data_IF_853459004591
#
_entry.id   IF_853459004591
#
_cell.length_a   1.000
_cell.length_b   1.000
_cell.length_c   1.000
_cell.angle_alpha   90.00
_cell.angle_beta   90.00
_cell.angle_gamma   90.00
#
_symmetry.space_group_name_H-M   'P 1'
#
loop_
_entity.id
_entity.type
_entity.pdbx_description
1 polymer ?
#
# COMPACT_ATOMS: atom_id res chain seq x y z
N UNK A 1 -67.93 44.72 7.09
CA UNK A 1 -66.80 44.86 7.56
C UNK A 1 -65.90 43.27 8.01
N UNK A 2 -65.39 42.72 7.70
CA UNK A 2 -64.55 41.41 7.74
C UNK A 2 -63.49 41.63 8.86
N UNK A 3 -63.37 41.39 9.65
CA UNK A 3 -62.83 41.16 10.39
C UNK A 3 -61.41 40.12 10.04
N UNK A 4 -60.22 40.82 9.54
CA UNK A 4 -59.10 40.11 9.66
C UNK A 4 -58.41 39.52 10.50
N UNK A 5 -58.76 38.33 10.78
CA UNK A 5 -57.97 37.86 12.50
C UNK A 5 -56.54 37.45 11.70
N UNK A 6 -55.32 38.07 12.59
CA UNK A 6 -53.56 38.30 12.69
C UNK A 6 -53.71 37.12 12.89
N UNK A 7 -52.98 35.85 12.19
CA UNK A 7 -52.46 34.70 12.77
C UNK A 7 -51.27 35.49 13.11
N UNK A 8 -50.75 36.00 14.61
CA UNK A 8 -48.88 35.67 15.11
C UNK A 8 -48.91 34.46 15.02
N UNK A 9 -48.10 34.18 13.75
CA UNK A 9 -46.82 32.89 13.77
C UNK A 9 -46.01 33.11 14.67
N UNK A 10 -46.08 32.80 16.29
CA UNK A 10 -45.39 32.33 17.48
C UNK A 10 -44.21 31.60 16.73
N UNK A 11 -43.17 32.34 16.51
CA UNK A 11 -41.43 31.42 16.14
C UNK A 11 -41.43 30.69 17.26
N UNK A 12 -41.19 29.01 17.16
CA UNK A 12 -40.97 28.62 18.33
C UNK A 12 -39.53 28.58 19.07
N UNK A 13 -39.62 29.10 20.46
CA UNK A 13 -38.51 29.25 20.76
C UNK A 13 -37.66 28.35 21.22
N UNK A 14 -36.11 28.23 20.92
CA UNK A 14 -35.87 26.85 21.32
C UNK A 14 -35.81 26.51 22.44
N UNK A 15 -36.11 25.49 22.93
CA UNK A 15 -35.72 24.88 24.45
C UNK A 15 -34.22 24.37 24.62
N UNK A 16 -34.74 25.32 26.31
CA UNK A 16 -33.17 24.33 27.12
C UNK A 16 -32.65 22.49 26.54
N UNK A 17 -33.29 22.17 26.71
CA UNK A 17 -33.32 20.43 26.18
C UNK A 17 -32.84 20.68 24.99
N UNK A 18 -33.72 21.22 23.88
CA UNK A 18 -33.15 21.03 22.59
C UNK A 18 -31.81 21.43 22.56
N UNK A 19 -31.11 22.79 22.76
CA UNK A 19 -29.72 23.25 22.62
C UNK A 19 -28.34 22.37 23.01
N UNK A 20 -29.89 21.44 24.31
CA UNK A 20 -28.35 20.83 25.38
C UNK A 20 -27.82 19.57 23.90
N UNK A 21 -29.14 18.71 23.65
CA UNK A 21 -28.79 17.81 23.01
C UNK A 21 -28.61 17.95 21.59
N UNK A 22 -28.45 19.34 21.31
CA UNK A 22 -27.85 19.94 19.64
C UNK A 22 -26.20 19.69 20.55
N UNK A 23 -25.90 20.35 21.42
CA UNK A 23 -24.50 20.21 21.36
C UNK A 23 -24.07 18.86 21.91
N UNK A 24 -24.59 17.85 22.33
CA UNK A 24 -23.95 16.42 22.87
C UNK A 24 -23.97 16.32 21.49
N UNK A 25 -24.51 15.96 20.28
CA UNK A 25 -24.88 15.52 18.87
C UNK A 25 -23.19 16.06 18.54
N UNK A 26 -23.59 17.16 18.30
CA UNK A 26 -22.02 17.74 18.02
C UNK A 26 -21.11 17.57 17.99
N UNK A 27 -20.81 17.36 19.67
CA UNK A 27 -19.82 16.85 20.71
C UNK A 27 -19.48 15.49 19.71
N UNK A 28 -19.84 14.63 19.74
CA UNK A 28 -19.95 13.40 19.61
C UNK A 28 -19.48 12.95 18.46
N UNK A 29 -20.02 13.88 16.99
CA UNK A 29 -19.57 13.80 15.74
C UNK A 29 -17.94 14.24 15.14
N UNK A 30 -17.73 15.40 16.14
CA UNK A 30 -16.59 15.96 16.42
C UNK A 30 -15.15 15.09 16.56
N UNK A 31 -15.95 13.81 17.95
CA UNK A 31 -14.90 13.16 18.21
C UNK A 31 -14.74 12.42 17.40
N UNK A 32 -15.94 11.67 16.79
CA UNK A 32 -15.87 10.62 15.72
C UNK A 32 -15.04 11.10 14.40
N UNK A 33 -15.26 12.35 13.77
CA UNK A 33 -14.31 13.30 12.80
C UNK A 33 -12.87 12.86 13.02
N UNK A 34 -12.31 13.85 14.05
CA UNK A 34 -11.34 13.48 14.90
C UNK A 34 -10.78 12.14 14.88
N UNK A 35 -11.37 11.30 15.28
CA UNK A 35 -10.60 10.01 15.10
C UNK A 35 -10.65 9.02 13.57
N UNK A 36 -11.69 9.76 13.11
CA UNK A 36 -11.31 9.09 11.41
C UNK A 36 -10.13 9.44 10.81
N UNK A 37 -9.73 11.26 11.25
CA UNK A 37 -8.70 11.84 10.62
C UNK A 37 -7.45 11.60 10.64
N UNK A 38 -7.46 10.87 12.37
CA UNK A 38 -6.16 10.15 12.98
C UNK A 38 -5.64 8.78 12.25
N UNK A 39 -6.89 7.97 12.26
CA UNK A 39 -6.77 6.76 11.53
C UNK A 39 -6.33 6.95 9.92
N UNK A 40 -7.07 7.72 9.27
CA UNK A 40 -6.75 7.98 7.75
C UNK A 40 -4.99 8.21 7.80
N UNK A 41 -4.45 9.65 8.71
CA UNK A 41 -3.45 9.58 8.54
C UNK A 41 -2.47 8.94 8.46
N UNK A 42 -2.42 8.04 9.89
CA UNK A 42 -1.79 6.24 9.89
C UNK A 42 -1.88 5.63 8.87
N UNK A 43 -2.95 5.22 8.07
CA UNK A 43 -2.91 4.38 6.72
C UNK A 43 -2.33 5.25 5.86
N UNK A 44 -2.46 7.05 5.33
CA UNK A 44 -1.06 7.27 4.32
C UNK A 44 -0.22 7.31 4.62
N UNK A 45 0.62 7.40 6.10
CA UNK A 45 1.55 7.07 6.30
C UNK A 45 2.64 5.70 5.86
N UNK A 46 1.41 4.56 6.37
CA UNK A 46 1.63 3.07 6.07
C UNK A 46 2.00 3.07 4.53
N UNK A 47 1.22 3.57 4.00
CA UNK A 47 1.13 3.46 2.57
C UNK A 47 1.94 4.27 1.70
N UNK A 48 2.32 5.33 2.26
CA UNK A 48 3.93 5.82 1.91
C UNK A 48 5.18 5.21 1.96
N UNK A 49 5.44 5.01 3.20
CA UNK A 49 6.24 4.01 3.65
C UNK A 49 6.30 2.63 2.60
N UNK A 50 4.98 1.79 2.73
CA UNK A 50 5.26 1.15 1.66
C UNK A 50 6.00 1.29 0.14
N UNK A 51 5.11 2.01 -0.55
CA UNK A 51 5.45 2.63 -1.69
C UNK A 51 6.98 2.80 -1.88
N UNK A 52 7.58 3.61 -1.20
CA UNK A 52 8.94 3.98 -0.98
C UNK A 52 9.62 2.65 -0.65
N UNK A 53 9.46 1.58 -0.14
CA UNK A 53 9.76 0.33 0.15
C UNK A 53 9.77 -0.70 -1.28
N UNK A 54 8.79 -0.17 -2.09
CA UNK A 54 8.14 -1.12 -2.97
C UNK A 54 9.27 -0.40 -4.30
N UNK A 55 8.94 0.72 -4.75
CA UNK A 55 10.59 1.52 -5.18
C UNK A 55 12.06 0.56 -5.58
N UNK A 56 12.23 0.70 -4.25
CA UNK A 56 13.74 0.15 -3.62
C UNK A 56 13.59 -1.62 -3.93
N UNK A 57 12.32 -2.14 -3.52
CA UNK A 57 12.21 -3.79 -4.39
C UNK A 57 12.57 -3.80 -5.30
N UNK A 58 12.20 -2.67 -6.64
CA UNK A 58 12.44 -3.17 -7.85
C UNK A 58 13.92 -3.05 -8.26
N UNK A 59 14.97 -2.47 -7.69
CA UNK A 59 16.38 -2.44 -8.03
C UNK A 59 16.63 -3.84 -7.77
N UNK A 60 15.94 -4.64 -7.38
CA UNK A 60 16.46 -6.14 -7.21
C UNK A 60 15.69 -7.12 -7.83
N UNK A 61 14.69 -6.59 -8.65
CA UNK A 61 13.97 -7.69 -9.44
C UNK A 61 14.48 -7.99 -10.93
N UNK A 62 15.58 -8.26 -10.85
CA UNK A 62 16.64 -8.29 -11.84
C UNK A 62 16.11 -9.68 -12.41
N UNK A 63 16.54 -10.38 -13.85
CA UNK A 63 16.55 -11.54 -14.91
C UNK A 63 17.13 -12.74 -13.69
N UNK A 64 18.11 -12.31 -12.66
CA UNK A 64 18.75 -13.11 -11.86
C UNK A 64 18.69 -13.35 -10.83
N UNK A 65 17.66 -12.61 -10.40
CA UNK A 65 16.96 -12.66 -9.30
C UNK A 65 16.18 -14.06 -8.25
N UNK A 66 16.00 -14.81 -8.96
CA UNK A 66 15.95 -16.31 -8.89
C UNK A 66 16.97 -17.27 -8.36
N UNK A 67 18.39 -16.59 -8.34
CA UNK A 67 19.46 -16.81 -7.85
C UNK A 67 20.04 -16.48 -6.38
N UNK A 68 19.01 -15.61 -5.89
CA UNK A 68 19.40 -15.19 -4.61
C UNK A 68 18.59 -16.32 -3.53
N UNK A 69 18.06 -17.56 -4.28
CA UNK A 69 17.12 -17.88 -3.11
C UNK A 69 17.89 -18.11 -1.49
N UNK A 70 17.54 -18.04 -0.17
CA UNK A 70 17.49 -17.51 1.00
C UNK A 70 19.13 -16.85 1.22
N UNK A 71 19.46 -16.21 0.11
CA UNK A 71 20.58 -15.44 0.58
C UNK A 71 20.09 -13.22 0.46
N UNK A 72 20.93 -13.04 1.30
CA UNK A 72 20.93 -11.49 1.58
C UNK A 72 21.44 -10.80 0.33
N UNK A 73 21.45 -10.06 -0.43
CA UNK A 73 21.83 -8.82 -1.28
C UNK A 73 21.78 -7.35 -1.40
N UNK A 74 22.67 -7.09 -1.89
CA UNK A 74 22.59 -5.48 -1.79
C UNK A 74 22.22 -4.77 -2.87
N UNK A 75 21.64 -3.71 -3.07
CA UNK A 75 21.33 -3.32 -4.53
C UNK A 75 22.47 -2.98 -5.10
N UNK A 76 23.66 -2.50 -4.74
CA UNK A 76 24.86 -2.13 -5.26
C UNK A 76 25.22 -3.41 -5.95
N UNK A 77 25.05 -4.46 -5.48
CA UNK A 77 25.72 -5.77 -6.03
C UNK A 77 24.84 -6.45 -7.32
N UNK A 78 23.91 -6.03 -6.79
CA UNK A 78 22.89 -6.75 -8.10
C UNK A 78 23.10 -5.65 -9.41
N UNK A 79 22.82 -4.05 -8.79
CA UNK A 79 23.14 -2.89 -9.82
C UNK A 79 24.63 -3.41 -10.52
N UNK A 80 25.46 -3.65 -9.87
CA UNK A 80 26.85 -3.25 -10.74
C UNK A 80 26.82 -4.29 -11.90
N UNK A 81 26.21 -5.10 -12.10
CA UNK A 81 26.69 -6.39 -12.99
C UNK A 81 25.63 -5.84 -14.44
N UNK A 82 24.99 -4.72 -14.48
CA UNK A 82 23.90 -4.02 -15.58
C UNK A 82 24.46 -2.77 -15.87
N UNK A 83 25.06 -1.78 -14.41
CA UNK A 83 25.17 -0.41 -14.54
C UNK A 83 26.32 -0.16 -13.60
N UNK A 84 26.94 0.85 -14.35
CA UNK A 84 28.34 1.52 -13.78
C UNK A 84 27.93 2.53 -12.93
N UNK A 85 28.01 3.16 -11.76
CA UNK A 85 27.11 3.95 -11.02
C UNK A 85 28.35 4.57 -10.20
N UNK A 86 29.21 5.77 -10.74
CA UNK A 86 30.00 6.31 -10.96
C UNK A 86 30.20 7.26 -9.46
N UNK A 87 28.65 7.86 -9.52
CA UNK A 87 29.14 8.69 -8.16
C UNK A 87 29.27 8.04 -6.86
N UNK A 88 29.98 8.56 -5.68
CA UNK A 88 30.39 7.54 -4.60
C UNK A 88 29.39 7.86 -3.53
N UNK A 89 28.25 8.95 -3.13
CA UNK A 89 27.31 8.62 -3.02
C UNK A 89 26.15 7.86 -2.79
N UNK A 90 25.83 7.61 -4.35
CA UNK A 90 25.15 6.81 -4.81
C UNK A 90 25.39 5.45 -4.54
N UNK A 91 26.74 4.91 -4.80
CA UNK A 91 27.46 3.82 -3.94
C UNK A 91 26.75 3.79 -2.73
N UNK A 92 26.97 4.44 -1.63
CA UNK A 92 26.59 3.91 -0.71
C UNK A 92 25.25 3.90 -0.40
N UNK A 93 24.81 4.57 -1.04
CA UNK A 93 23.07 4.38 -1.08
C UNK A 93 22.73 3.51 -0.79
N UNK A 94 23.06 2.79 -2.21
CA UNK A 94 22.66 1.54 -2.74
C UNK A 94 23.08 0.37 -1.69
N UNK A 95 24.51 0.73 -1.39
CA UNK A 95 24.81 -0.49 -0.47
C UNK A 95 24.36 -0.59 0.97
N UNK A 96 23.61 0.55 1.23
CA UNK A 96 23.10 0.59 2.48
C UNK A 96 21.44 -0.36 2.64
N UNK A 97 20.97 -0.19 1.08
CA UNK A 97 19.34 -0.79 0.51
C UNK A 97 20.39 -2.40 0.53
N UNK A 98 19.76 -3.06 1.22
CA UNK A 98 19.98 -4.49 1.45
C UNK A 98 18.78 -5.36 1.70
N UNK A 99 18.61 -6.63 1.12
CA UNK A 99 17.29 -7.43 0.97
C UNK A 99 17.16 -8.61 1.32
N UNK A 100 16.82 -9.16 1.88
CA UNK A 100 16.61 -11.14 2.10
C UNK A 100 15.48 -11.52 0.80
N UNK A 101 16.68 -12.68 0.77
CA UNK A 101 15.17 -13.01 -0.34
C UNK A 101 14.73 -14.61 -0.16
N UNK A 102 13.51 -15.05 -0.33
CA UNK A 102 13.28 -16.34 -0.50
C UNK A 102 12.31 -16.38 -1.45
N UNK A 103 12.41 -17.51 -2.44
CA UNK A 103 11.80 -18.12 -3.43
C UNK A 103 11.00 -19.68 -3.33
N UNK A 104 10.24 -19.75 -3.26
CA UNK A 104 10.02 -21.32 -3.38
C UNK A 104 10.36 -21.53 -4.56
N UNK A 105 9.91 -22.98 -4.42
CA UNK A 105 9.33 -23.94 -5.82
C UNK A 105 8.61 -23.40 -6.86
N UNK A 106 8.87 -23.33 -7.79
CA UNK A 106 8.01 -22.66 -8.99
C UNK A 106 6.72 -23.55 -9.55
N UNK A 107 5.76 -22.34 -9.70
CA UNK A 107 4.37 -23.39 -10.04
C UNK A 107 4.13 -23.34 -11.04
N UNK A 108 3.89 -24.89 -11.72
CA UNK A 108 3.84 -24.89 -13.17
C UNK A 108 1.93 -24.88 -13.31
N UNK A 109 1.64 -24.18 -13.82
CA UNK A 109 -0.06 -24.08 -14.61
C UNK A 109 -0.20 -24.68 -15.75
N UNK A 110 -0.87 -25.92 -15.50
CA UNK A 110 -1.06 -26.81 -17.32
C UNK A 110 -2.62 -26.10 -17.66
N UNK A 111 -2.87 -26.07 -18.46
CA UNK A 111 -4.16 -25.61 -18.86
C UNK A 111 -5.47 -26.60 -18.87
N UNK A 112 -6.43 -26.05 -18.52
CA UNK A 112 -7.51 -27.07 -17.45
C UNK A 112 -8.02 -28.43 -18.72
N UNK A 113 -7.74 -28.04 -20.08
CA UNK A 113 -8.40 -28.53 -20.85
C UNK A 113 -6.93 -29.74 -21.75
N UNK A 114 -5.68 -29.65 -20.99
CA UNK A 114 -4.65 -30.43 -21.61
C UNK A 114 -4.08 -30.01 -23.00
N UNK A 115 -4.76 -28.92 -23.56
CA UNK A 115 -4.51 -28.22 -24.70
C UNK A 115 -4.18 -26.57 -24.51
N UNK A 116 -3.07 -26.14 -24.79
CA UNK A 116 -2.24 -24.70 -24.59
C UNK A 116 -1.10 -24.63 -24.51
N UNK A 117 -0.86 -23.33 -24.44
CA UNK A 117 0.61 -22.76 -23.39
C UNK A 117 0.72 -23.23 -22.02
N UNK A 118 1.98 -24.03 -21.20
CA UNK A 118 2.26 -24.29 -20.08
C UNK A 118 2.58 -22.96 -19.20
N UNK A 119 2.66 -22.41 -18.09
CA UNK A 119 2.77 -20.87 -17.28
C UNK A 119 3.76 -21.74 -16.27
N UNK A 120 4.60 -21.17 -16.17
CA UNK A 120 5.64 -20.91 -14.90
C UNK A 120 6.06 -20.11 -14.11
N UNK A 121 4.85 -20.11 -12.84
CA UNK A 121 5.04 -18.41 -12.22
C UNK A 121 6.14 -19.13 -10.77
N UNK A 122 7.26 -18.12 -10.39
CA UNK A 122 7.97 -17.96 -10.03
C UNK A 122 7.68 -17.08 -8.77
N UNK A 123 7.21 -17.11 -7.44
CA UNK A 123 7.20 -16.30 -6.38
C UNK A 123 8.22 -15.55 -6.16
N UNK A 124 8.61 -14.46 -5.86
CA UNK A 124 9.75 -14.27 -4.86
C UNK A 124 9.52 -13.15 -3.69
N UNK A 125 9.32 -13.66 -3.18
CA UNK A 125 9.36 -12.91 -1.65
C UNK A 125 10.44 -12.09 -1.22
N UNK A 126 10.29 -10.74 -0.90
CA UNK A 126 11.16 -10.26 -0.21
C UNK A 126 10.94 -9.45 1.06
N UNK A 127 11.90 -9.56 1.88
CA UNK A 127 12.05 -9.30 3.01
C UNK A 127 12.58 -7.90 4.12
N UNK A 128 12.16 -7.61 4.31
CA UNK A 128 12.68 -6.52 5.08
C UNK A 128 12.17 -5.95 6.57
N UNK A 129 11.58 -4.33 5.99
CA UNK A 129 10.78 -4.07 7.15
C UNK A 129 9.31 -4.58 7.65
N UNK A 130 9.19 -4.67 6.09
CA UNK A 130 7.63 -5.46 6.01
C UNK A 130 8.32 -6.35 4.11
N UNK A 131 7.46 -7.58 4.42
CA UNK A 131 7.24 -8.88 3.21
C UNK A 131 6.56 -8.50 2.18
N UNK A 132 6.97 -8.49 0.86
CA UNK A 132 6.72 -8.10 -0.32
C UNK A 132 6.46 -9.17 -1.27
N UNK A 133 6.03 -9.82 -2.07
CA UNK A 133 5.44 -11.12 -2.60
C UNK A 133 5.39 -10.42 -4.79
N UNK A 134 6.49 -10.83 -5.33
CA UNK A 134 6.56 -10.13 -6.96
C UNK A 134 6.34 -11.72 -7.16
N UNK A 135 5.50 -11.66 -8.92
CA UNK A 135 4.88 -12.60 -9.20
C UNK A 135 5.72 -12.91 -10.90
N UNK A 136 6.94 -13.68 -11.57
CA UNK A 136 7.30 -13.93 -12.56
C UNK A 136 6.77 -14.79 -12.90
N UNK A 137 6.18 -14.52 -14.32
CA UNK A 137 5.53 -15.49 -15.28
C UNK A 137 6.11 -15.84 -16.58
N UNK A 138 6.51 -17.02 -17.16
CA UNK A 138 7.21 -17.58 -17.97
C UNK A 138 5.98 -18.43 -18.25
N UNK A 139 6.04 -18.25 -20.24
CA UNK A 139 5.21 -18.91 -20.53
C UNK A 139 5.89 -19.44 -21.53
N UNK A 140 5.59 -21.24 -21.47
CA UNK A 140 6.44 -22.22 -22.48
C UNK A 140 5.66 -22.28 -23.55
N UNK A 141 6.39 -21.58 -24.88
CA UNK A 141 5.75 -21.65 -26.28
C UNK A 141 5.58 -23.06 -26.55
N UNK A 142 4.60 -22.99 -27.53
CA UNK A 142 4.45 -24.46 -28.18
C UNK A 142 6.05 -25.30 -28.92
#
# INVERSE_FOLDING_TARGET
MKKLLSVKTLRPAFTIIEIIISVIIISVSIIYVLKLHSQNHAHIVYIAERNKLSLQDSLFLTDDVIRYHKDKKEAYEVLRKHFKVKESKSRELLKKNSRNFFIPEPLNLLPADGYGPTAIVDEIKIKDKYSSSYFRFKISNF
#
